data_IF_914595910023
#
_entry.id   IF_914595910023
#
_cell.length_a   1.000
_cell.length_b   1.000
_cell.length_c   1.000
_cell.angle_alpha   90.00
_cell.angle_beta   90.00
_cell.angle_gamma   90.00
#
_symmetry.space_group_name_H-M   'P 1'
#
loop_
_entity.id
_entity.type
_entity.pdbx_description
1 polymer ?
#
# COMPACT_ATOMS: atom_id res chain seq x y z
N UNK A 1 -29.72 23.74 25.60
CA UNK A 1 -30.42 22.70 25.09
C UNK A 1 -29.79 21.87 23.83
N UNK A 2 -28.86 21.24 23.89
CA UNK A 2 -28.42 20.28 22.54
C UNK A 2 -29.37 19.90 21.18
N UNK A 3 -29.12 21.16 20.55
CA UNK A 3 -30.02 20.72 19.19
C UNK A 3 -29.48 20.18 18.01
N UNK A 4 -29.47 18.87 17.76
CA UNK A 4 -29.55 17.68 16.93
C UNK A 4 -29.68 18.42 15.63
N UNK A 5 -30.65 18.97 15.61
CA UNK A 5 -30.66 19.69 14.45
C UNK A 5 -29.86 20.57 13.65
N UNK A 6 -29.73 21.78 14.63
CA UNK A 6 -28.15 22.76 14.20
C UNK A 6 -26.96 22.12 14.06
N UNK A 7 -26.70 21.22 15.26
CA UNK A 7 -25.65 20.17 14.77
C UNK A 7 -25.59 19.40 13.42
N UNK A 8 -26.50 18.85 13.18
CA UNK A 8 -26.51 18.36 11.40
C UNK A 8 -26.16 19.25 10.75
N UNK A 9 -26.96 20.71 10.98
CA UNK A 9 -27.29 21.64 9.80
C UNK A 9 -25.60 22.08 9.31
N UNK A 10 -25.27 22.20 10.67
CA UNK A 10 -23.19 23.22 10.80
C UNK A 10 -22.75 21.62 10.05
N UNK A 11 -22.57 20.25 10.33
CA UNK A 11 -22.05 19.45 10.08
C UNK A 11 -22.09 19.03 8.56
N UNK A 12 -23.48 19.18 7.87
CA UNK A 12 -23.57 19.24 6.72
C UNK A 12 -23.34 20.69 5.63
N UNK A 13 -23.34 21.41 5.91
CA UNK A 13 -23.26 22.62 5.24
C UNK A 13 -21.54 22.93 5.62
N UNK A 14 -20.99 23.03 6.56
CA UNK A 14 -19.86 23.08 6.93
C UNK A 14 -18.84 21.82 6.53
N UNK A 15 -17.71 21.99 7.43
CA UNK A 15 -16.43 21.08 7.38
C UNK A 15 -16.87 19.83 8.16
N UNK A 16 -16.43 18.70 7.76
CA UNK A 16 -16.64 17.51 8.91
C UNK A 16 -15.93 16.05 8.28
N UNK A 17 -15.07 16.23 9.49
CA UNK A 17 -13.59 15.73 9.31
C UNK A 17 -13.90 13.82 9.30
N UNK A 18 -14.87 13.36 9.26
CA UNK A 18 -15.23 12.32 8.93
C UNK A 18 -16.35 12.50 7.34
N UNK A 19 -16.57 13.09 7.17
CA UNK A 19 -17.66 13.15 5.83
C UNK A 19 -16.88 12.68 4.13
N UNK A 20 -16.54 11.85 3.86
CA UNK A 20 -16.19 11.52 2.30
C UNK A 20 -17.49 12.36 1.46
N UNK A 21 -17.56 12.61 0.59
CA UNK A 21 -17.96 13.35 -0.61
C UNK A 21 -17.31 12.68 -1.79
N UNK A 22 -18.14 11.62 -2.33
CA UNK A 22 -18.09 11.04 -3.70
C UNK A 22 -18.41 11.55 -5.07
N UNK A 23 -17.38 11.29 -6.58
CA UNK A 23 -18.07 11.58 -7.52
C UNK A 23 -19.54 11.93 -7.56
N UNK A 24 -19.91 10.09 -7.51
CA UNK A 24 -21.37 9.74 -7.43
C UNK A 24 -22.20 10.52 -6.89
N UNK A 25 -22.23 11.50 -6.09
CA UNK A 25 -23.19 12.65 -4.90
C UNK A 25 -23.09 11.65 -4.00
N UNK A 26 -22.68 10.73 -3.56
CA UNK A 26 -23.42 10.15 -2.29
C UNK A 26 -22.28 10.21 -1.32
N UNK A 27 -22.67 10.74 -0.32
CA UNK A 27 -21.49 11.13 1.16
C UNK A 27 -21.14 10.41 2.20
N UNK A 28 -20.55 9.49 2.84
CA UNK A 28 -20.03 8.60 3.61
C UNK A 28 -19.07 9.08 4.12
N UNK A 29 -19.52 8.28 5.54
CA UNK A 29 -18.38 8.43 6.92
C UNK A 29 -18.00 7.32 7.27
N UNK A 30 -16.26 8.30 7.98
CA UNK A 30 -15.25 7.38 7.68
C UNK A 30 -15.36 6.96 9.85
N UNK A 31 -16.47 7.59 10.08
CA UNK A 31 -16.74 7.41 11.81
C UNK A 31 -17.46 5.99 12.37
N UNK A 32 -16.43 5.42 12.79
CA UNK A 32 -17.13 4.10 13.25
C UNK A 32 -18.23 3.57 14.05
N UNK A 33 -18.64 4.17 14.83
CA UNK A 33 -19.72 4.39 15.33
C UNK A 33 -20.80 4.92 14.36
N UNK A 34 -20.75 5.20 13.33
CA UNK A 34 -21.71 5.06 11.85
C UNK A 34 -22.57 3.58 11.73
N UNK A 35 -23.79 3.22 12.07
CA UNK A 35 -24.29 2.05 11.46
C UNK A 35 -24.24 1.68 10.21
N UNK A 36 -24.54 2.54 8.90
CA UNK A 36 -24.95 2.72 7.88
C UNK A 36 -23.45 3.18 7.36
N UNK A 37 -22.49 4.00 7.31
CA UNK A 37 -21.50 4.62 7.10
C UNK A 37 -21.76 5.61 5.80
N UNK A 38 -23.60 5.81 5.50
CA UNK A 38 -23.45 7.07 5.26
C UNK A 38 -23.91 8.51 5.83
N UNK A 39 -23.61 9.62 5.49
CA UNK A 39 -23.53 11.02 6.11
C UNK A 39 -24.86 11.49 5.52
N UNK A 40 -26.10 10.78 6.60
CA UNK A 40 -27.30 11.45 6.71
C UNK A 40 -27.32 11.82 7.74
N UNK A 41 -28.57 12.74 7.92
CA UNK A 41 -28.90 13.12 9.81
C UNK A 41 -29.85 11.83 10.29
N UNK A 42 -30.39 10.98 10.01
CA UNK A 42 -30.27 9.79 10.52
C UNK A 42 -29.38 8.88 10.87
N UNK A 43 -28.58 8.90 10.25
CA UNK A 43 -26.97 7.76 10.30
C UNK A 43 -25.84 8.71 10.92
N UNK A 44 -25.85 9.75 11.31
CA UNK A 44 -24.44 10.71 11.65
C UNK A 44 -24.79 10.17 13.48
N UNK A 45 -23.96 9.54 14.16
CA UNK A 45 -23.20 9.46 15.32
C UNK A 45 -23.20 11.02 16.24
N UNK A 46 -22.62 11.80 15.30
CA UNK A 46 -22.25 12.95 16.47
C UNK A 46 -23.25 13.69 16.23
N UNK A 47 -24.21 13.92 15.29
CA UNK A 47 -25.53 14.80 15.21
C UNK A 47 -26.95 14.74 16.22
N UNK A 48 -26.94 13.22 16.30
CA UNK A 48 -28.05 12.25 16.76
C UNK A 48 -27.35 11.84 18.45
N UNK A 49 -28.00 12.71 19.22
CA UNK A 49 -27.98 12.58 20.91
C UNK A 49 -28.25 11.03 21.26
N UNK A 50 -29.29 10.66 20.58
CA UNK A 50 -29.86 9.15 20.64
C UNK A 50 -29.45 8.41 19.95
N UNK A 51 -28.55 7.67 19.85
CA UNK A 51 -27.60 6.58 18.89
C UNK A 51 -27.31 4.95 19.34
N UNK A 52 -27.52 3.88 18.23
CA UNK A 52 -27.29 2.86 19.02
C UNK A 52 -26.26 2.33 17.65
N UNK A 53 -25.35 1.66 18.16
CA UNK A 53 -24.58 0.65 16.88
C UNK A 53 -24.09 -0.63 17.51
N UNK A 54 -23.82 -1.55 16.04
CA UNK A 54 -23.24 -2.83 16.93
C UNK A 54 -21.50 -2.85 15.99
N UNK A 55 -20.72 -3.18 16.95
CA UNK A 55 -19.38 -3.16 17.08
C UNK A 55 -18.33 -4.08 17.15
N UNK A 56 -17.88 -4.97 16.50
CA UNK A 56 -16.79 -6.31 17.37
C UNK A 56 -15.73 -5.67 17.59
N UNK A 57 -15.09 -6.17 18.66
CA UNK A 57 -14.11 -5.49 19.50
C UNK A 57 -12.89 -6.18 18.77
N UNK A 58 -11.90 -5.33 18.45
CA UNK A 58 -10.48 -5.93 17.53
C UNK A 58 -9.72 -6.83 18.14
N UNK A 59 -9.65 -6.58 19.54
CA UNK A 59 -8.63 -8.55 20.07
C UNK A 59 -9.16 -9.28 20.23
N UNK A 60 -11.19 -9.01 20.51
CA UNK A 60 -11.41 -10.31 21.03
C UNK A 60 -12.44 -11.18 20.03
N UNK A 61 -13.12 -10.35 19.12
CA UNK A 61 -13.76 -10.78 17.55
C UNK A 61 -15.36 -10.35 18.39
N UNK A 62 -15.69 -10.43 19.41
CA UNK A 62 -16.91 -10.12 20.24
C UNK A 62 -17.75 -9.00 19.82
N UNK A 63 -18.95 -9.74 19.63
CA UNK A 63 -19.35 -8.44 19.47
C UNK A 63 -20.28 -7.43 20.65
N UNK A 64 -20.33 -6.18 20.43
CA UNK A 64 -20.94 -5.31 21.57
C UNK A 64 -21.94 -4.12 20.84
N UNK A 65 -23.11 -4.43 21.46
CA UNK A 65 -23.93 -2.79 21.41
C UNK A 65 -23.51 -1.63 21.87
N UNK A 66 -23.10 -0.32 21.59
CA UNK A 66 -22.79 0.50 21.94
C UNK A 66 -24.21 1.34 21.87
N UNK A 67 -24.50 1.97 22.76
CA UNK A 67 -25.69 2.43 23.00
C UNK A 67 -24.98 4.06 23.76
N UNK A 68 -26.05 5.17 23.09
CA UNK A 68 -25.43 6.99 23.34
C UNK A 68 -26.72 7.15 23.44
N UNK A 69 -26.83 8.63 24.79
CA UNK A 69 -28.11 8.57 25.21
C UNK A 69 -28.04 10.29 25.71
N UNK A 70 -28.82 10.97 25.93
CA UNK A 70 -29.06 12.38 26.14
C UNK A 70 -28.70 12.85 26.96
N UNK A 71 -28.43 12.45 27.96
CA UNK A 71 -28.49 12.26 29.29
C UNK A 71 -27.11 12.39 29.75
N UNK A 72 -26.15 11.81 28.98
CA UNK A 72 -24.37 12.29 29.07
C UNK A 72 -24.00 12.64 28.26
N UNK A 73 -24.56 13.34 26.91
CA UNK A 73 -24.04 14.36 26.54
C UNK A 73 -22.81 15.13 26.91
N UNK A 74 -23.18 15.92 28.25
CA UNK A 74 -21.94 16.46 29.08
C UNK A 74 -20.92 15.87 29.56
N UNK A 75 -20.51 14.48 29.19
CA UNK A 75 -19.05 13.61 29.58
C UNK A 75 -18.72 13.14 28.59
N UNK A 76 -17.73 13.46 27.99
CA UNK A 76 -17.45 12.62 26.53
C UNK A 76 -16.94 11.77 26.23
N UNK A 77 -15.94 11.05 27.48
CA UNK A 77 -15.14 9.87 27.90
C UNK A 77 -16.98 8.97 28.76
N UNK A 78 -17.69 9.22 28.81
CA UNK A 78 -18.90 8.82 29.25
C UNK A 78 -19.97 8.09 28.43
N UNK A 79 -20.11 8.73 26.79
CA UNK A 79 -21.26 9.19 26.18
C UNK A 79 -21.40 7.34 25.53
N UNK A 80 -20.75 6.56 25.91
CA UNK A 80 -20.86 5.55 24.91
C UNK A 80 -20.85 4.03 25.88
N UNK A 81 -22.49 3.28 26.16
CA UNK A 81 -22.61 2.19 27.09
C UNK A 81 -22.33 1.21 26.59
N UNK A 82 -21.45 0.38 26.53
CA UNK A 82 -20.79 -1.04 25.86
C UNK A 82 -21.50 -2.33 26.18
N UNK A 83 -22.38 -2.96 26.05
CA UNK A 83 -23.06 -4.25 25.87
C UNK A 83 -22.70 -4.98 25.49
N UNK A 84 -22.30 -6.48 26.31
CA UNK A 84 -21.23 -7.43 25.21
C UNK A 84 -22.73 -8.19 24.61
N UNK A 85 -23.13 -8.58 23.51
CA UNK A 85 -24.08 -9.58 22.99
C UNK A 85 -23.28 -10.76 23.11
N UNK A 86 -24.09 -11.83 23.19
CA UNK A 86 -24.07 -13.39 23.21
C UNK A 86 -23.65 -13.86 22.25
N UNK A 87 -23.09 -14.86 21.68
CA UNK A 87 -22.13 -15.42 20.39
C UNK A 87 -23.25 -16.10 19.85
N UNK A 88 -24.76 -16.01 20.45
CA UNK A 88 -25.79 -16.68 19.08
C UNK A 88 -26.50 -15.98 19.22
N UNK A 89 -26.44 -15.78 17.65
CA UNK A 89 -27.07 -14.80 16.33
C UNK A 89 -28.66 -14.71 17.22
N UNK A 90 -28.98 -15.50 17.30
CA UNK A 90 -31.02 -15.52 17.89
C UNK A 90 -30.61 -14.81 19.41
N UNK A 91 -30.12 -15.29 20.02
CA UNK A 91 -29.89 -14.77 21.58
C UNK A 91 -29.67 -13.20 21.30
N UNK A 92 -28.69 -12.73 20.48
CA UNK A 92 -28.10 -11.31 20.56
C UNK A 92 -29.14 -10.79 19.39
N UNK A 93 -30.16 -11.00 18.94
CA UNK A 93 -31.04 -10.30 18.64
C UNK A 93 -32.07 -10.14 18.84
N UNK A 94 -32.63 -10.89 20.21
CA UNK A 94 -33.48 -10.60 21.39
C UNK A 94 -32.80 -9.58 21.82
N UNK A 95 -31.42 -9.75 22.36
CA UNK A 95 -30.98 -8.49 23.32
C UNK A 95 -30.95 -7.27 22.47
N UNK A 96 -30.75 -7.16 20.92
CA UNK A 96 -31.05 -5.74 20.86
C UNK A 96 -32.20 -5.30 20.60
N UNK A 97 -33.49 -6.28 20.61
CA UNK A 97 -34.68 -5.80 20.61
C UNK A 97 -35.26 -5.24 22.74
N UNK A 98 -34.77 -5.83 23.40
CA UNK A 98 -34.82 -5.39 24.52
C UNK A 98 -34.23 -4.55 25.11
N UNK A 99 -33.01 -4.13 24.90
CA UNK A 99 -32.40 -2.93 25.11
C UNK A 99 -32.77 -1.49 24.21
N UNK A 100 -33.61 -1.77 22.48
CA UNK A 100 -33.24 -0.75 21.70
C UNK A 100 -35.43 -0.44 22.04
N UNK A 101 -35.44 -1.22 22.55
CA UNK A 101 -37.31 -0.82 22.72
C UNK A 101 -37.63 0.85 22.59
N UNK A 102 -36.73 1.80 22.85
CA UNK A 102 -37.48 3.33 23.06
C UNK A 102 -36.51 3.77 21.96
N UNK A 103 -35.68 3.43 20.76
CA UNK A 103 -34.81 4.02 20.10
C UNK A 103 -36.06 3.80 18.71
N UNK A 104 -35.83 5.16 17.70
CA UNK A 104 -36.48 4.92 16.48
C UNK A 104 -35.80 3.30 15.66
N UNK A 105 -37.40 3.00 15.22
CA UNK A 105 -37.39 1.48 14.42
C UNK A 105 -36.02 1.74 13.16
N UNK A 106 -35.66 2.90 12.81
CA UNK A 106 -34.61 3.11 11.75
C UNK A 106 -33.35 2.37 12.28
N UNK A 107 -33.07 2.63 13.63
CA UNK A 107 -32.12 2.12 14.14
C UNK A 107 -31.81 0.44 14.52
N UNK A 108 -32.91 0.37 15.44
CA UNK A 108 -33.22 -0.87 15.57
C UNK A 108 -32.98 -1.68 13.99
N UNK A 109 -33.77 -1.40 13.08
CA UNK A 109 -33.67 -2.32 12.34
C UNK A 109 -32.12 -2.19 11.55
N UNK A 110 -31.27 -1.09 11.28
CA UNK A 110 -29.79 -0.87 11.41
C UNK A 110 -29.00 -2.19 12.14
N UNK A 111 -29.12 -1.94 13.09
CA UNK A 111 -28.27 -2.31 14.30
C UNK A 111 -28.69 -3.99 13.90
N UNK A 112 -29.71 -4.69 13.98
CA UNK A 112 -30.12 -6.05 13.05
C UNK A 112 -29.37 -6.44 12.05
N UNK A 113 -29.58 -5.58 11.07
CA UNK A 113 -28.33 -5.77 9.79
C UNK A 113 -27.01 -5.46 9.68
N UNK A 114 -26.48 -4.57 10.55
CA UNK A 114 -25.20 -4.65 11.05
C UNK A 114 -24.94 -5.69 11.37
N UNK A 115 -25.14 -6.62 12.68
CA UNK A 115 -24.99 -7.47 13.40
C UNK A 115 -25.32 -8.70 12.38
N UNK A 116 -26.13 -9.01 11.65
CA UNK A 116 -26.43 -9.92 10.21
C UNK A 116 -25.06 -10.06 9.62
N UNK A 117 -24.36 -8.54 9.12
CA UNK A 117 -23.39 -8.29 8.36
C UNK A 117 -22.00 -8.52 9.19
N UNK A 118 -21.67 -8.61 10.26
CA UNK A 118 -20.63 -8.27 11.22
C UNK A 118 -20.62 -10.01 11.20
N UNK A 119 -21.78 -10.95 11.88
CA UNK A 119 -21.57 -12.32 11.51
C UNK A 119 -21.09 -13.32 10.90
N UNK A 120 -22.00 -12.59 9.17
CA UNK A 120 -21.68 -12.89 8.24
C UNK A 120 -20.22 -12.71 8.18
N UNK A 121 -19.19 -11.98 7.95
CA UNK A 121 -18.11 -11.42 7.38
C UNK A 121 -17.18 -12.18 9.16
N UNK A 122 -17.23 -12.29 10.01
CA UNK A 122 -16.60 -13.26 10.89
C UNK A 122 -16.85 -14.70 10.61
N UNK A 123 -17.58 -14.92 9.75
CA UNK A 123 -17.94 -16.36 9.06
C UNK A 123 -16.98 -16.31 8.06
N UNK A 124 -16.92 -15.39 7.22
CA UNK A 124 -16.16 -15.62 5.82
C UNK A 124 -14.59 -15.42 6.34
N UNK A 125 -14.44 -14.59 7.39
CA UNK A 125 -12.48 -14.39 7.46
C UNK A 125 -12.47 -15.69 7.92
N UNK A 126 -12.91 -16.42 8.89
CA UNK A 126 -12.65 -17.77 9.54
C UNK A 126 -12.91 -18.79 8.15
N UNK A 127 -13.49 -19.05 7.40
CA UNK A 127 -13.17 -19.44 6.06
C UNK A 127 -12.08 -19.42 5.69
N UNK A 128 -11.98 -18.49 4.90
CA UNK A 128 -10.73 -17.71 4.41
C UNK A 128 -9.41 -18.07 4.98
N UNK A 129 -9.20 -18.02 6.21
CA UNK A 129 -8.55 -18.20 7.24
C UNK A 129 -7.68 -19.92 7.14
N UNK A 130 -8.89 -20.28 6.97
CA UNK A 130 -8.54 -21.92 6.79
C UNK A 130 -8.29 -22.62 5.81
N UNK A 131 -8.79 -21.37 4.60
CA UNK A 131 -8.07 -21.31 3.25
C UNK A 131 -7.40 -21.35 3.03
N UNK A 132 -6.30 -19.99 3.37
CA UNK A 132 -4.82 -19.87 3.45
C UNK A 132 -4.04 -20.81 4.09
N UNK A 133 -4.60 -21.57 5.48
CA UNK A 133 -4.30 -22.57 6.09
C UNK A 133 -3.31 -23.97 5.15
N UNK A 134 -5.04 -24.33 4.35
CA UNK A 134 -5.16 -25.14 3.61
C UNK A 134 -4.28 -25.07 2.19
N UNK A 135 -4.39 -23.83 1.74
CA UNK A 135 -3.10 -23.56 0.64
C UNK A 135 -1.76 -23.61 0.45
N UNK A 136 -1.27 -23.19 1.79
CA UNK A 136 0.07 -22.13 1.87
C UNK A 136 0.20 -21.23 1.17
N UNK A 137 -0.41 -20.71 0.03
CA UNK A 137 0.14 -19.97 -1.15
C UNK A 137 -0.09 -18.32 0.02
N UNK A 138 1.18 -17.57 -0.05
CA UNK A 138 1.26 -16.65 0.23
C UNK A 138 1.21 -15.41 -0.88
N UNK A 139 0.25 -14.45 -1.05
CA UNK A 139 0.36 -13.40 -1.72
C UNK A 139 1.88 -12.68 -1.91
N UNK A 140 2.68 -13.03 -2.73
CA UNK A 140 4.24 -12.60 -3.01
C UNK A 140 4.18 -11.04 -3.11
N UNK A 141 4.55 -10.30 -2.76
CA UNK A 141 4.15 -8.66 -3.60
C UNK A 141 5.55 -8.83 -4.85
N UNK A 142 5.01 -7.89 -5.54
CA UNK A 142 5.78 -7.76 -6.39
C UNK A 142 6.93 -7.58 -6.51
N UNK A 143 7.91 -8.02 -6.43
CA UNK A 143 9.94 -7.86 -6.23
C UNK A 143 10.04 -6.39 -6.92
N UNK A 144 10.36 -5.59 -6.82
CA UNK A 144 11.28 -4.23 -6.72
C UNK A 144 11.64 -4.06 -8.22
N UNK A 145 10.96 -3.36 -9.09
CA UNK A 145 12.11 -3.52 -9.99
C UNK A 145 13.48 -3.59 -10.59
N UNK A 146 14.02 -2.75 -9.27
CA UNK A 146 15.87 -2.85 -9.32
C UNK A 146 16.19 -4.63 -9.21
N UNK A 147 15.40 -4.61 -8.12
CA UNK A 147 15.70 -6.34 -7.32
C UNK A 147 15.78 -7.30 -8.42
N UNK A 148 15.06 -7.25 -9.17
CA UNK A 148 14.35 -8.45 -11.07
C UNK A 148 15.79 -7.83 -11.68
N UNK A 149 15.58 -6.74 -11.94
CA UNK A 149 17.03 -6.50 -12.74
C UNK A 149 18.65 -6.63 -12.26
N UNK A 150 18.31 -6.70 -11.08
CA UNK A 150 20.22 -7.18 -10.78
C UNK A 150 19.88 -8.94 -10.54
N UNK A 151 18.66 -9.31 -10.12
CA UNK A 151 18.39 -11.02 -10.35
C UNK A 151 18.51 -11.80 -11.66
N UNK A 152 18.12 -10.79 -12.77
CA UNK A 152 18.56 -10.91 -14.32
C UNK A 152 19.44 -10.76 -14.71
N UNK A 153 20.68 -9.77 -14.26
CA UNK A 153 21.80 -9.63 -14.82
C UNK A 153 22.92 -10.71 -13.77
N UNK A 154 22.69 -10.96 -12.90
CA UNK A 154 23.05 -12.15 -11.71
C UNK A 154 22.86 -13.54 -12.37
N UNK A 155 21.90 -13.94 -12.76
CA UNK A 155 21.45 -15.05 -13.96
C UNK A 155 22.75 -15.26 -14.92
N UNK A 156 22.28 -13.77 -15.98
CA UNK A 156 23.49 -14.08 -17.52
C UNK A 156 24.80 -13.91 -17.18
N UNK A 157 25.14 -13.18 -15.61
CA UNK A 157 26.66 -13.35 -15.52
C UNK A 157 27.02 -14.60 -15.08
N UNK A 158 25.88 -15.32 -14.32
CA UNK A 158 26.55 -17.07 -13.87
C UNK A 158 26.05 -17.63 -14.91
N UNK A 159 25.33 -17.43 -15.82
CA UNK A 159 25.01 -18.75 -16.86
C UNK A 159 26.05 -18.37 -18.26
N UNK A 160 27.15 -17.35 -18.36
CA UNK A 160 27.83 -17.32 -19.20
C UNK A 160 29.37 -17.74 -18.27
N UNK A 161 29.44 -17.51 -17.14
CA UNK A 161 30.74 -17.81 -16.23
C UNK A 161 30.58 -19.41 -15.83
N UNK A 162 29.80 -20.00 -16.10
CA UNK A 162 29.06 -21.37 -15.50
C UNK A 162 29.60 -22.58 -17.09
N UNK A 163 29.87 -21.98 -17.96
CA UNK A 163 30.25 -22.67 -19.38
C UNK A 163 29.12 -23.85 -19.73
N UNK A 164 28.40 -24.43 -18.96
CA UNK A 164 27.69 -25.35 -18.57
C UNK A 164 28.22 -26.49 -19.86
N UNK A 165 28.24 -26.19 -21.04
CA UNK A 165 28.14 -27.05 -22.20
C UNK A 165 29.42 -27.75 -22.04
N UNK A 166 30.61 -26.92 -21.79
CA UNK A 166 32.17 -27.85 -21.50
C UNK A 166 32.28 -28.38 -20.31
N UNK A 167 31.03 -28.36 -19.25
CA UNK A 167 31.31 -28.81 -17.91
C UNK A 167 30.43 -30.59 -17.64
N UNK A 168 29.42 -30.52 -18.72
CA UNK A 168 28.42 -31.82 -19.20
C UNK A 168 29.17 -32.28 -20.45
N UNK A 169 30.28 -31.99 -21.21
CA UNK A 169 30.91 -32.61 -22.15
C UNK A 169 32.32 -33.65 -21.16
N UNK A 170 32.70 -32.34 -20.21
CA UNK A 170 34.00 -32.84 -19.70
C UNK A 170 33.75 -34.69 -18.75
N UNK A 171 32.12 -34.05 -18.09
CA UNK A 171 31.42 -35.16 -17.10
C UNK A 171 31.22 -36.64 -17.94
N UNK A 172 30.47 -36.18 -19.13
CA UNK A 172 30.44 -37.27 -20.16
C UNK A 172 31.39 -38.24 -20.79
N UNK A 173 32.49 -37.27 -20.94
CA UNK A 173 33.59 -38.12 -21.36
C UNK A 173 34.46 -38.52 -19.83
N UNK A 174 34.23 -38.15 -18.94
CA UNK A 174 34.86 -38.60 -17.57
C UNK A 174 34.02 -40.18 -17.54
N UNK A 175 32.67 -39.75 -17.32
CA UNK A 175 31.85 -41.07 -17.16
C UNK A 175 31.71 -42.53 -18.31
N UNK A 176 32.08 -41.69 -19.30
CA UNK A 176 32.71 -42.63 -20.52
C UNK A 176 34.00 -43.38 -20.06
N UNK A 177 34.96 -42.93 -19.61
CA UNK A 177 36.15 -43.08 -19.03
C UNK A 177 36.27 -44.02 -18.21
N UNK A 178 35.70 -43.87 -17.11
CA UNK A 178 35.20 -44.90 -16.35
C UNK A 178 34.67 -45.72 -16.17
N UNK A 179 33.98 -45.77 -17.76
CA UNK A 179 33.29 -47.55 -18.05
C UNK A 179 32.11 -47.48 -17.71
N UNK A 180 30.90 -46.01 -17.01
CA UNK A 180 30.02 -46.18 -16.52
C UNK A 180 28.70 -47.03 -17.79
N UNK A 181 29.22 -47.01 -18.48
CA UNK A 181 28.16 -47.07 -20.23
C UNK A 181 28.63 -48.62 -20.73
N UNK A 182 29.60 -49.05 -19.82
CA UNK A 182 29.87 -50.60 -20.75
C UNK A 182 31.01 -51.23 -22.04
N UNK A 183 30.95 -51.99 -22.03
CA UNK A 183 32.32 -52.06 -23.60
C UNK A 183 31.74 -51.58 -24.44
N UNK A 184 30.39 -51.48 -24.98
CA UNK A 184 29.92 -51.44 -26.34
C UNK A 184 28.42 -49.72 -25.44
N UNK A 185 28.66 -48.44 -25.70
CA UNK A 185 28.20 -47.99 -25.65
C UNK A 185 26.98 -47.52 -26.51
N UNK A 186 25.52 -48.23 -26.23
CA UNK A 186 24.78 -48.10 -27.50
C UNK A 186 24.20 -46.97 -28.74
N UNK A 187 25.04 -45.55 -28.16
CA UNK A 187 24.87 -44.38 -29.15
C UNK A 187 26.09 -43.82 -29.31
N UNK A 188 27.16 -44.29 -29.17
CA UNK A 188 28.30 -43.93 -29.82
C UNK A 188 28.94 -44.22 -30.76
N UNK A 189 29.43 -43.64 -31.89
CA UNK A 189 29.88 -44.00 -33.61
C UNK A 189 31.33 -44.85 -32.86
N UNK A 190 30.96 -46.34 -33.31
CA UNK A 190 32.65 -47.04 -33.15
C UNK A 190 33.65 -46.67 -33.22
N UNK A 191 34.15 -45.68 -34.22
CA UNK A 191 34.87 -44.80 -35.06
C UNK A 191 35.97 -43.41 -33.85
N UNK A 192 34.48 -42.90 -33.38
CA UNK A 192 34.77 -42.24 -32.05
C UNK A 192 35.17 -42.97 -31.12
N UNK A 193 34.87 -44.60 -30.51
CA UNK A 193 34.74 -45.11 -29.19
C UNK A 193 36.30 -45.66 -29.20
N UNK A 194 36.60 -45.95 -30.70
CA UNK A 194 38.18 -47.01 -30.37
C UNK A 194 39.07 -45.34 -30.76
N UNK A 195 38.94 -43.99 -31.13
CA UNK A 195 39.92 -43.15 -30.57
C UNK A 195 39.84 -42.59 -29.26
N UNK A 196 39.08 -42.97 -28.40
CA UNK A 196 38.81 -42.15 -26.93
C UNK A 196 39.74 -43.58 -26.92
N UNK A 197 39.46 -44.65 -26.54
CA UNK A 197 40.22 -45.69 -26.08
C UNK A 197 41.92 -45.56 -26.83
N UNK A 198 41.97 -45.48 -27.68
CA UNK A 198 43.54 -45.33 -28.16
C UNK A 198 44.15 -44.07 -27.81
N UNK A 199 43.31 -42.92 -27.65
CA UNK A 199 43.83 -41.98 -26.49
C UNK A 199 43.96 -42.04 -24.57
N UNK A 200 42.93 -43.43 -24.29
CA UNK A 200 43.31 -43.72 -22.90
C UNK A 200 44.77 -44.25 -23.07
N UNK A 201 45.02 -45.41 -23.75
CA UNK A 201 45.87 -46.04 -23.70
C UNK A 201 47.18 -45.17 -24.11
N UNK A 202 46.98 -44.03 -24.24
CA UNK A 202 48.16 -43.11 -24.82
C UNK A 202 48.37 -41.66 -23.64
N UNK A 203 47.31 -41.12 -23.31
CA UNK A 203 47.63 -39.85 -22.10
C UNK A 203 47.32 -41.22 -20.72
N UNK A 204 48.72 -41.78 -20.34
CA UNK A 204 48.37 -42.66 -18.71
C UNK A 204 48.86 -41.17 -18.27
N UNK A 205 47.93 -40.78 -17.60
CA UNK A 205 47.47 -40.24 -16.02
C UNK A 205 47.77 -38.04 -16.30
N UNK A 206 47.15 -37.34 -15.69
CA UNK A 206 47.80 -35.93 -15.76
C UNK A 206 48.24 -35.10 -16.24
N UNK A 207 46.91 -34.73 -17.47
CA UNK A 207 46.83 -33.10 -17.60
C UNK A 207 45.82 -32.65 -17.31
N UNK A 208 45.49 -31.31 -16.82
CA UNK A 208 44.57 -30.72 -15.97
C UNK A 208 44.52 -29.31 -17.51
N UNK A 209 43.14 -29.86 -17.93
CA UNK A 209 42.66 -28.84 -19.11
C UNK A 209 42.82 -27.44 -19.05
N UNK A 210 43.91 -26.35 -19.23
CA UNK A 210 43.98 -25.33 -19.17
C UNK A 210 42.91 -24.20 -19.78
N UNK A 211 41.64 -24.90 -20.46
CA UNK A 211 40.90 -23.97 -20.85
C UNK A 211 39.68 -23.51 -19.76
N UNK A 212 39.82 -23.81 -18.56
CA UNK A 212 38.98 -23.39 -17.87
C UNK A 212 39.33 -22.02 -16.94
N UNK A 213 40.74 -21.69 -17.36
CA UNK A 213 41.45 -20.78 -16.01
C UNK A 213 41.93 -19.85 -17.54
N UNK A 214 41.43 -19.93 -18.27
CA UNK A 214 41.58 -18.55 -19.62
C UNK A 214 40.24 -17.75 -19.11
N UNK A 215 40.27 -16.85 -18.80
CA UNK A 215 39.63 -16.06 -17.67
C UNK A 215 38.54 -15.37 -18.69
N UNK A 216 37.65 -14.16 -17.88
CA UNK A 216 36.28 -13.68 -17.91
C UNK A 216 37.04 -12.48 -18.20
N UNK A 217 37.81 -11.94 -18.86
CA UNK A 217 38.63 -10.75 -18.74
C UNK A 217 38.36 -9.86 -20.29
N UNK A 218 37.64 -10.71 -21.59
CA UNK A 218 38.23 -9.50 -22.26
C UNK A 218 36.66 -9.28 -23.33
N UNK A 219 35.72 -9.69 -22.23
CA UNK A 219 34.15 -8.82 -23.14
C UNK A 219 33.18 -8.41 -21.65
N UNK A 220 34.26 -7.93 -20.69
CA UNK A 220 32.64 -7.08 -19.54
C UNK A 220 33.37 -6.08 -18.91
N UNK A 221 34.65 -5.63 -19.27
CA UNK A 221 34.89 -4.34 -18.60
C UNK A 221 35.07 -2.90 -18.96
N UNK A 222 34.48 -2.79 -20.25
CA UNK A 222 34.22 -1.48 -21.21
C UNK A 222 32.87 -0.48 -20.46
N UNK A 223 32.11 -1.41 -19.48
CA UNK A 223 31.18 -0.87 -18.57
C UNK A 223 31.54 -0.36 -16.69
N UNK A 224 32.43 -0.69 -16.46
CA UNK A 224 32.69 -1.27 -14.90
C UNK A 224 33.96 -0.20 -14.45
N UNK A 225 34.70 0.18 -15.24
CA UNK A 225 35.56 1.26 -14.75
C UNK A 225 35.09 2.64 -15.13
N UNK A 226 34.35 2.35 -13.29
CA UNK A 226 33.72 3.90 -13.18
C UNK A 226 33.57 4.25 -11.36
N UNK A 227 34.03 2.90 -10.93
CA UNK A 227 34.17 3.09 -9.33
C UNK A 227 35.71 2.66 -8.74
N UNK A 228 36.21 4.24 -8.50
CA UNK A 228 37.78 4.22 -8.38
C UNK A 228 37.41 2.97 -6.94
N UNK A 229 38.97 2.74 -6.68
CA UNK A 229 39.43 1.66 -5.86
C UNK A 229 39.90 2.52 -4.22
N UNK A 230 38.59 2.55 -3.11
CA UNK A 230 39.07 3.03 -2.08
C UNK A 230 39.21 1.85 -1.26
N UNK A 231 40.30 2.20 -0.85
CA UNK A 231 41.06 1.31 0.22
C UNK A 231 40.41 1.77 1.50
N UNK A 232 39.31 0.97 2.44
CA UNK A 232 39.05 1.56 3.47
C UNK A 232 40.45 1.52 4.49
N UNK A 233 41.21 2.42 4.53
CA UNK A 233 42.20 1.80 5.96
C UNK A 233 41.16 1.78 7.13
N UNK A 234 41.59 0.80 8.34
CA UNK A 234 40.45 0.86 9.20
C UNK A 234 41.18 1.51 10.67
N UNK A 235 40.96 2.66 10.30
CA UNK A 235 41.37 3.85 12.38
C UNK A 235 40.30 3.36 12.80
N UNK A 236 39.86 2.20 13.39
CA UNK A 236 39.09 1.65 14.61
C UNK A 236 40.11 1.69 15.96
N UNK A 237 41.52 2.00 16.01
CA UNK A 237 41.98 1.70 17.62
C UNK A 237 41.47 2.74 18.07
N UNK A 238 40.61 2.44 19.66
CA UNK A 238 40.31 2.87 20.55
C UNK A 238 40.17 4.51 20.53
N UNK A 239 38.96 5.37 20.60
CA UNK A 239 38.23 5.77 21.60
C UNK A 239 38.51 7.54 21.64
N UNK A 240 37.80 8.27 22.05
CA UNK A 240 37.53 9.85 22.32
C UNK A 240 36.81 9.92 20.91
N UNK A 241 36.29 11.83 21.08
CA UNK A 241 35.16 12.82 20.84
C UNK A 241 34.62 12.54 19.46
N UNK A 242 33.51 11.95 20.00
CA UNK A 242 31.84 11.99 19.44
C UNK A 242 31.12 12.85 20.25
N UNK A 243 31.07 14.10 20.54
CA UNK A 243 30.90 15.35 20.81
C UNK A 243 30.14 16.57 19.53
N UNK A 244 30.76 16.45 18.80
CA UNK A 244 30.60 17.62 17.68
C UNK A 244 29.73 17.33 16.63
N UNK A 245 29.14 16.36 16.61
CA UNK A 245 27.89 16.15 15.43
C UNK A 245 26.43 16.06 16.02
N UNK A 246 26.06 15.96 16.89
CA UNK A 246 24.40 16.33 17.16
C UNK A 246 23.81 17.81 17.15
N UNK A 247 24.71 18.96 17.43
CA UNK A 247 24.23 20.34 16.90
C UNK A 247 23.41 20.23 15.17
N UNK A 248 23.88 19.40 14.47
CA UNK A 248 23.41 19.81 12.89
C UNK A 248 22.18 19.01 13.19
N UNK A 249 21.31 18.18 13.86
CA UNK A 249 20.36 17.73 13.69
C UNK A 249 19.56 17.12 14.17
N UNK A 250 19.40 18.21 15.52
CA UNK A 250 18.65 17.96 16.70
C UNK A 250 17.49 19.18 17.60
N UNK A 251 16.62 19.63 16.53
CA UNK A 251 15.42 20.73 16.99
C UNK A 251 14.67 20.63 15.24
N UNK A 252 13.78 20.37 15.22
CA UNK A 252 12.52 20.77 14.77
C UNK A 252 11.14 19.45 15.45
N UNK A 253 10.70 18.79 16.74
CA UNK A 253 9.37 18.72 16.73
C UNK A 253 8.96 19.02 18.44
N UNK A 254 8.22 19.58 18.63
CA UNK A 254 6.68 18.89 19.86
C UNK A 254 7.00 18.67 21.36
N UNK A 255 6.26 18.83 22.67
CA UNK A 255 4.97 20.21 22.21
C UNK A 255 4.99 20.07 23.84
N UNK A 256 4.16 20.99 24.05
CA UNK A 256 3.19 20.77 25.84
C UNK A 256 3.64 21.59 26.71
N UNK A 257 3.41 22.13 28.02
CA UNK A 257 2.08 22.68 28.05
C UNK A 257 2.50 24.06 29.11
N UNK A 258 1.07 24.71 29.15
CA UNK A 258 0.86 25.57 30.70
C UNK A 258 0.50 26.87 30.94
N UNK A 259 -1.16 26.95 30.08
CA UNK A 259 -1.97 28.27 30.74
C UNK A 259 -1.68 29.71 31.25
N UNK A 260 -2.74 30.61 30.61
CA UNK A 260 -2.31 31.82 30.95
C UNK A 260 -3.93 33.20 31.28
N UNK A 261 -4.69 32.63 31.05
CA UNK A 261 -5.73 33.32 31.03
C UNK A 261 -6.23 35.01 30.31
N UNK A 262 -7.81 34.89 29.45
CA UNK A 262 -8.63 36.44 29.79
C UNK A 262 -8.70 37.41 29.07
N UNK A 263 -9.62 37.88 28.62
CA UNK A 263 -10.35 39.19 28.00
C UNK A 263 -10.09 39.58 26.68
N UNK A 264 -10.86 39.41 25.99
CA UNK A 264 -12.52 40.01 25.29
C UNK A 264 -12.28 41.24 24.12
N UNK A 265 -13.50 41.18 23.35
CA UNK A 265 -14.50 42.11 22.29
C UNK A 265 -13.60 41.90 20.87
N UNK A 266 -14.93 42.47 19.70
CA UNK A 266 -15.99 42.00 19.64
C UNK A 266 -16.00 42.46 18.06
N UNK A 267 -17.27 42.01 17.68
CA UNK A 267 -17.76 42.64 16.41
C UNK A 267 -17.48 42.07 15.31
N UNK A 268 -18.19 42.05 13.74
CA UNK A 268 -19.52 41.41 13.49
C UNK A 268 -20.05 41.44 12.16
N UNK A 269 -20.66 40.79 12.22
CA UNK A 269 -21.58 40.53 10.65
C UNK A 269 -21.41 41.19 9.41
N UNK A 270 -22.17 41.56 8.53
CA UNK A 270 -23.31 40.50 7.78
C UNK A 270 -23.06 40.99 6.25
N UNK A 271 -24.01 40.90 5.23
CA UNK A 271 -24.27 39.85 4.50
C UNK A 271 -24.66 39.16 3.31
N UNK A 272 -25.76 39.34 2.45
CA UNK A 272 -26.24 38.80 1.43
C UNK A 272 -26.31 39.75 0.37
N UNK A 273 -26.39 39.19 -1.15
CA UNK A 273 -26.76 40.64 -2.35
C UNK A 273 -25.96 40.54 -3.65
N UNK A 274 -27.01 39.75 -4.72
CA UNK A 274 -26.60 39.70 -5.54
C UNK A 274 -26.91 41.01 -6.72
N UNK A 275 -26.33 40.64 -7.78
CA UNK A 275 -26.32 41.27 -9.05
C UNK A 275 -26.20 42.96 -9.67
N UNK A 276 -25.59 43.04 -10.37
CA UNK A 276 -25.55 44.53 -11.59
C UNK A 276 -24.16 44.48 -11.91
N UNK A 277 -24.08 44.82 -13.39
CA UNK A 277 -23.07 45.36 -14.11
C UNK A 277 -23.32 46.69 -14.35
N UNK A 278 -22.61 47.39 -15.05
CA UNK A 278 -22.06 49.04 -15.86
C UNK A 278 -21.44 50.00 -15.17
N UNK A 279 -20.33 50.36 -15.97
CA UNK A 279 -19.73 51.61 -16.15
C UNK A 279 -19.29 53.16 -15.62
N UNK A 280 -18.08 53.67 -15.72
CA UNK A 280 -17.25 54.91 -15.86
C UNK A 280 -17.49 55.99 -14.55
N UNK A 281 -16.42 56.55 -14.77
CA UNK A 281 -15.23 57.29 -14.99
C UNK A 281 -15.17 58.52 -14.53
N UNK A 282 -13.45 58.69 -15.07
CA UNK A 282 -12.86 59.79 -14.27
C UNK A 282 -12.88 60.34 -12.74
N UNK A 283 -11.84 61.54 -12.50
CA UNK A 283 -10.46 61.49 -12.87
C UNK A 283 -9.63 62.80 -11.46
N UNK A 284 -8.71 62.76 -11.47
CA UNK A 284 -7.82 63.50 -10.83
C UNK A 284 -6.64 63.04 -9.78
N UNK A 285 -5.54 63.69 -9.38
CA UNK A 285 -4.20 63.28 -8.49
C UNK A 285 -3.96 64.55 -7.75
N UNK A 286 -3.33 64.82 -6.70
CA UNK A 286 -1.82 65.12 -6.98
C UNK A 286 -0.93 64.21 -6.34
N UNK A 287 0.28 63.88 -6.45
CA UNK A 287 1.27 63.83 -5.78
C UNK A 287 1.99 63.86 -4.48
N UNK A 288 2.89 62.72 -3.92
CA UNK A 288 5.02 63.17 -4.31
C UNK A 288 5.23 61.52 -3.64
N UNK A 289 6.54 61.86 -3.93
CA UNK A 289 7.51 60.84 -4.07
C UNK A 289 8.69 61.19 -3.12
N UNK A 290 10.06 60.30 -2.46
CA UNK A 290 10.32 59.26 -3.88
C UNK A 290 10.92 58.54 -2.83
N UNK A 291 11.46 57.33 -3.97
CA UNK A 291 13.43 56.37 -3.84
C UNK A 291 12.84 55.08 -2.89
N UNK A 292 13.22 54.23 -3.03
CA UNK A 292 14.58 53.46 -4.12
C UNK A 292 14.28 52.10 -4.68
N UNK A 293 14.90 51.80 -6.07
CA UNK A 293 14.33 50.90 -6.47
C UNK A 293 15.66 49.49 -6.15
N UNK A 294 15.52 48.10 -6.05
CA UNK A 294 15.83 47.50 -7.10
C UNK A 294 15.35 46.38 -8.32
N UNK A 295 16.40 46.52 -9.26
CA UNK A 295 16.57 45.17 -9.93
C UNK A 295 15.02 44.33 -11.19
N UNK A 296 14.80 44.72 -11.90
CA UNK A 296 14.01 43.93 -12.95
C UNK A 296 14.40 42.18 -12.82
N UNK A 297 13.12 41.02 -12.42
CA UNK A 297 13.24 40.06 -13.04
C UNK A 297 12.89 39.37 -14.28
N UNK A 298 12.91 38.75 -15.19
CA UNK A 298 12.45 38.75 -16.48
C UNK A 298 11.27 37.30 -16.24
N UNK A 299 10.53 37.57 -17.20
CA UNK A 299 9.27 36.85 -17.54
C UNK A 299 10.17 35.10 -17.97
N UNK A 300 9.39 33.97 -17.06
CA UNK A 300 9.73 32.83 -17.46
C UNK A 300 9.47 32.40 -18.76
N UNK A 301 9.29 31.69 -19.15
CA UNK A 301 8.53 31.15 -20.94
C UNK A 301 8.03 30.07 -20.41
N UNK A 302 6.38 29.63 -20.99
CA UNK A 302 5.78 28.51 -20.48
C UNK A 302 5.90 27.39 -20.57
N UNK A 303 5.93 26.03 -19.49
CA UNK A 303 6.32 24.91 -20.02
C UNK A 303 5.19 23.97 -21.62
N UNK A 304 5.86 23.76 -22.15
CA UNK A 304 5.06 22.83 -22.91
C UNK A 304 4.13 21.60 -22.36
N UNK A 305 2.66 21.24 -22.85
CA UNK A 305 2.38 19.90 -22.46
C UNK A 305 3.00 19.05 -22.86
N UNK A 306 3.15 17.87 -21.86
CA UNK A 306 3.84 16.48 -21.96
C UNK A 306 2.78 15.84 -23.58
N UNK A 307 2.98 15.71 -24.33
CA UNK A 307 2.04 14.00 -25.34
C UNK A 307 1.88 13.02 -24.23
N UNK A 308 0.53 12.88 -24.04
CA UNK A 308 0.10 11.54 -23.99
C UNK A 308 0.24 10.32 -24.98
N UNK A 309 0.77 9.24 -24.38
CA UNK A 309 0.54 8.18 -24.83
C UNK A 309 -0.24 7.52 -25.97
N UNK A 310 -0.16 6.67 -26.68
CA UNK A 310 -1.17 6.22 -27.52
C UNK A 310 -1.79 5.22 -26.54
N UNK A 311 -3.06 5.35 -26.81
CA UNK A 311 -4.26 4.17 -26.44
C UNK A 311 -4.15 3.06 -27.34
N UNK A 312 -3.87 1.96 -26.74
CA UNK A 312 -3.71 0.80 -27.95
C UNK A 312 -5.19 0.05 -27.15
N UNK A 313 -6.06 -0.23 -27.92
CA UNK A 313 -7.07 -0.93 -27.75
C UNK A 313 -7.16 -2.67 -27.95
N UNK A 314 -7.44 -3.17 -27.10
CA UNK A 314 -7.47 -4.74 -27.30
C UNK A 314 -8.46 -5.18 -27.03
N UNK A 315 -9.22 -5.70 -27.83
CA UNK A 315 -10.27 -6.56 -28.75
C UNK A 315 -9.86 -7.71 -28.44
N UNK A 316 -10.61 -8.52 -27.25
CA UNK A 316 -10.61 -9.99 -27.22
C UNK A 316 -11.46 -10.25 -27.93
N UNK A 317 -11.19 -10.95 -28.76
CA UNK A 317 -12.10 -12.25 -29.43
C UNK A 317 -12.84 -13.67 -28.09
N UNK A 318 -14.07 -13.54 -28.08
CA UNK A 318 -14.40 -14.38 -27.04
C UNK A 318 -14.73 -15.64 -27.98
N UNK A 319 -13.44 -16.80 -27.60
CA UNK A 319 -13.83 -18.39 -28.29
C UNK A 319 -15.32 -18.65 -27.85
N UNK A 320 -16.02 -19.07 -28.58
CA UNK A 320 -17.80 -19.62 -28.39
C UNK A 320 -17.35 -20.99 -27.65
N UNK A 321 -18.13 -21.54 -27.09
CA UNK A 321 -18.26 -22.71 -25.95
C UNK A 321 -18.02 -23.94 -26.83
N UNK A 322 -16.86 -24.99 -26.73
CA UNK A 322 -17.01 -26.21 -27.96
C UNK A 322 -18.03 -26.73 -27.79
N UNK A 323 -18.29 -27.17 -29.03
CA UNK A 323 -19.55 -28.28 -29.01
C UNK A 323 -18.81 -29.13 -28.77
N UNK A 324 -19.82 -29.63 -27.63
CA UNK A 324 -19.65 -31.15 -26.78
C UNK A 324 -19.77 -32.21 -27.70
N UNK A 325 -18.87 -32.73 -28.46
CA UNK A 325 -18.68 -34.25 -29.22
C UNK A 325 -19.47 -35.24 -28.52
N UNK A 326 -20.99 -35.22 -28.95
CA UNK A 326 -21.94 -35.99 -28.74
C UNK A 326 -21.51 -37.52 -29.53
N UNK A 327 -20.40 -37.66 -29.10
CA UNK A 327 -20.26 -39.68 -29.46
C UNK A 327 -19.65 -40.53 -28.30
N UNK A 328 -20.07 -41.25 -27.48
CA UNK A 328 -19.63 -42.54 -26.84
C UNK A 328 -21.08 -43.01 -25.93
#
# INVERSE_FOLDING_TARGET
>A
MSSDEIVWQVINQQFCSYKLKTDKGQNFCRNEYNVTGFCNRQSCPLANSRYATVRSDPSTGAMYLYMKTVERSHMPNKWWEKVRLSSNYAKALGQLDERLIYWPKFLIHKCKQRLTRLTQVNIRMRKLAKEEERLGEKLVPKLAPKIRRREETRERKAEAAAKLERAIERELIERLRSGAYGEQPLNVQENIWKKVLKGLERQGDGERDEDLDEGIEEELEEEEEGVGEVEYVSDIDEDEDMEDLEDWLGDESNETDGDGVDDDDDEGESDDGEASSDETNEEEEPKKKPAAAPKRKRPAAPSRPRKKGAHVEIEYETEGPARESLFA
#
